data_IF_881392157930
#
_entry.id   IF_881392157930
#
_cell.length_a   1.000
_cell.length_b   1.000
_cell.length_c   1.000
_cell.angle_alpha   90.00
_cell.angle_beta   90.00
_cell.angle_gamma   90.00
#
_symmetry.space_group_name_H-M   'P 1'
#
loop_
_entity.id
_entity.type
_entity.pdbx_description
1 polymer ?
#
# COMPACT_ATOMS: atom_id res chain seq x y z
N UNK A 1 -20.19 -6.60 -16.27
CA UNK A 1 -20.25 -5.07 -14.92
C UNK A 1 -18.49 -4.66 -15.36
N UNK A 2 -18.19 -3.56 -15.87
CA UNK A 2 -17.06 -2.94 -15.89
C UNK A 2 -16.62 -2.75 -13.95
N UNK A 3 -15.67 -3.45 -13.98
CA UNK A 3 -15.21 -2.95 -12.03
C UNK A 3 -14.12 -2.11 -12.56
N UNK A 4 -13.84 -0.99 -11.80
CA UNK A 4 -12.59 -0.14 -12.02
C UNK A 4 -11.90 -0.40 -10.74
N UNK A 5 -10.55 -0.87 -11.04
CA UNK A 5 -9.64 -1.61 -10.24
C UNK A 5 -9.17 -0.19 -8.97
N UNK A 6 -9.43 -0.49 -7.87
CA UNK A 6 -9.25 -0.13 -6.56
C UNK A 6 -7.74 -0.68 -5.93
N UNK A 7 -7.01 -0.01 -6.18
CA UNK A 7 -5.27 -0.10 -5.78
C UNK A 7 -5.31 0.33 -4.18
N UNK A 8 -4.91 0.21 -3.12
CA UNK A 8 -4.26 0.52 -1.99
C UNK A 8 -3.04 0.82 -2.31
N UNK A 9 -2.06 2.20 -2.20
CA UNK A 9 -0.79 2.20 -1.90
C UNK A 9 -0.78 2.63 -0.62
N UNK A 10 0.50 1.67 0.10
CA UNK A 10 0.79 2.00 1.27
C UNK A 10 2.35 2.75 1.20
N UNK A 11 1.90 3.76 2.42
CA UNK A 11 3.67 4.47 2.04
C UNK A 11 3.70 4.77 3.74
N UNK A 12 4.25 3.90 4.38
CA UNK A 12 4.51 4.00 5.64
C UNK A 12 5.83 5.13 6.28
N UNK A 13 6.48 5.49 5.15
CA UNK A 13 7.46 6.58 5.46
C UNK A 13 6.81 7.93 5.35
N UNK A 14 7.82 8.95 5.26
CA UNK A 14 7.78 10.33 5.56
C UNK A 14 8.18 11.07 4.11
N UNK A 15 8.82 10.16 2.90
CA UNK A 15 9.51 10.71 2.15
C UNK A 15 8.89 10.82 0.80
N UNK A 16 8.78 12.08 0.36
CA UNK A 16 7.54 12.60 -0.47
C UNK A 16 8.01 12.23 -2.08
N UNK A 17 9.52 12.41 -2.49
CA UNK A 17 10.02 11.75 -3.18
C UNK A 17 9.76 10.13 -3.57
N UNK A 18 10.21 9.33 -2.79
CA UNK A 18 10.19 8.12 -3.07
C UNK A 18 8.34 8.03 -3.20
N UNK A 19 7.63 8.26 -2.69
CA UNK A 19 5.90 8.22 -2.61
C UNK A 19 5.67 8.65 -3.99
N UNK A 20 6.29 9.58 -4.66
CA UNK A 20 5.94 10.03 -5.91
C UNK A 20 6.24 9.09 -7.19
N UNK A 21 7.59 8.78 -6.74
CA UNK A 21 8.14 8.03 -7.77
C UNK A 21 7.38 6.53 -7.55
N UNK A 22 6.82 6.25 -6.83
CA UNK A 22 6.09 4.95 -6.59
C UNK A 22 4.98 4.98 -6.98
N UNK A 23 4.60 5.67 -6.69
CA UNK A 23 3.02 6.87 -7.91
C UNK A 23 3.29 6.57 -9.09
N UNK A 24 4.47 7.18 -9.99
CA UNK A 24 4.48 6.72 -11.23
C UNK A 24 4.56 5.46 -11.66
N UNK A 25 5.17 4.91 -10.85
CA UNK A 25 5.27 3.25 -11.46
C UNK A 25 4.15 2.82 -11.04
N UNK A 26 3.67 2.97 -9.90
CA UNK A 26 2.16 2.04 -10.26
C UNK A 26 1.42 2.63 -11.17
N UNK A 27 1.70 3.78 -11.53
CA UNK A 27 0.28 4.20 -12.41
C UNK A 27 1.02 3.86 -13.99
N UNK A 28 2.10 3.55 -14.26
CA UNK A 28 2.60 2.54 -15.36
C UNK A 28 2.12 1.20 -15.84
N UNK A 29 2.02 0.54 -14.64
CA UNK A 29 1.51 -1.01 -14.57
C UNK A 29 -0.20 -0.81 -14.24
N UNK A 30 -0.32 0.18 -13.96
CA UNK A 30 -2.13 0.41 -13.87
C UNK A 30 -2.82 1.43 -14.65
N UNK A 31 -2.47 1.98 -15.76
CA UNK A 31 -3.16 3.11 -15.90
C UNK A 31 -4.49 3.88 -15.87
N UNK A 32 -5.39 2.44 -15.54
CA UNK A 32 -6.80 2.78 -15.39
C UNK A 32 -7.21 2.67 -13.75
N UNK A 33 -6.24 2.68 -13.09
CA UNK A 33 -7.22 2.20 -11.61
C UNK A 33 -7.01 3.56 -10.83
N UNK A 34 -7.82 2.99 -9.88
CA UNK A 34 -8.64 4.16 -8.90
C UNK A 34 -6.91 4.11 -7.93
N UNK A 35 -5.97 4.96 -7.96
CA UNK A 35 -5.12 4.65 -6.89
C UNK A 35 -5.21 5.29 -5.86
N UNK A 36 -5.75 4.86 -4.24
CA UNK A 36 -5.89 5.17 -2.87
C UNK A 36 -4.51 5.17 -2.15
N UNK A 37 -4.25 6.57 -1.81
CA UNK A 37 -2.74 6.29 -0.57
C UNK A 37 -2.87 6.47 0.51
N UNK A 38 -2.50 4.94 1.46
CA UNK A 38 -2.32 5.34 2.66
C UNK A 38 -1.42 5.57 2.86
N UNK A 39 -0.95 6.61 4.15
CA UNK A 39 0.04 7.46 4.40
C UNK A 39 -0.09 8.23 6.20
N UNK A 40 1.23 8.66 6.58
CA UNK A 40 1.19 9.77 7.71
C UNK A 40 0.52 10.86 7.11
N UNK A 41 -0.29 11.39 8.15
CA UNK A 41 -0.38 12.59 8.36
C UNK A 41 0.76 14.39 7.45
N UNK A 42 1.30 13.84 8.04
CA UNK A 42 2.79 14.55 7.75
C UNK A 42 2.83 14.02 6.17
N UNK A 43 2.88 13.14 5.60
CA UNK A 43 2.68 13.15 3.91
C UNK A 43 1.94 13.19 3.45
N UNK A 44 0.58 13.47 3.92
CA UNK A 44 -0.69 13.55 2.81
C UNK A 44 -0.69 15.11 2.54
N UNK A 45 -0.33 16.06 2.75
CA UNK A 45 -0.44 16.78 1.64
C UNK A 45 0.31 17.02 0.14
N UNK A 46 1.66 16.13 0.50
CA UNK A 46 2.85 15.45 -0.43
C UNK A 46 1.37 14.70 -1.36
N UNK A 47 1.14 13.63 -0.99
CA UNK A 47 0.22 12.23 -1.40
C UNK A 47 -0.97 13.13 -2.02
N UNK A 48 -1.51 14.23 -1.77
CA UNK A 48 -2.50 15.25 -2.74
C UNK A 48 -2.25 15.96 -3.74
N UNK A 49 -0.73 15.91 -4.01
CA UNK A 49 -0.15 17.01 -4.61
C UNK A 49 -0.10 16.46 -6.25
N UNK A 50 0.06 14.73 -6.06
CA UNK A 50 0.07 14.19 -6.82
C UNK A 50 -1.18 13.76 -8.02
N UNK A 51 -0.76 13.98 -8.79
CA UNK A 51 -1.89 13.49 -10.25
C UNK A 51 -2.68 12.24 -10.36
N UNK A 52 -2.18 11.53 -10.01
CA UNK A 52 -2.54 10.72 -10.44
C UNK A 52 -2.99 9.61 -9.00
N UNK A 53 -2.70 10.13 -8.15
CA UNK A 53 -3.49 9.67 -6.65
C UNK A 53 -5.19 10.20 -6.84
N UNK A 54 -5.91 9.13 -6.43
CA UNK A 54 -7.04 9.58 -6.31
C UNK A 54 -8.02 9.91 -5.09
N UNK A 55 -7.69 9.22 -3.97
CA UNK A 55 -7.56 9.53 -2.39
C UNK A 55 -6.34 9.47 -2.09
N UNK A 56 -6.38 10.38 -0.54
CA UNK A 56 -5.49 9.98 0.29
C UNK A 56 -6.18 9.56 1.96
N UNK A 57 -5.49 8.25 2.12
CA UNK A 57 -6.21 8.20 3.84
C UNK A 57 -5.26 8.15 4.79
N UNK A 58 -5.70 8.83 5.47
CA UNK A 58 -4.84 9.59 6.76
C UNK A 58 -5.29 8.54 8.06
N UNK A 59 -4.69 7.92 9.28
CA UNK A 59 -5.44 7.10 10.11
C UNK A 59 -4.45 7.10 11.43
N UNK A 60 -4.97 7.15 12.38
CA UNK A 60 -4.43 7.28 13.40
C UNK A 60 -3.15 6.00 13.81
N UNK A 61 -3.64 4.72 12.94
CA UNK A 61 -3.01 3.61 13.71
C UNK A 61 -1.22 3.47 13.17
N UNK A 62 -1.02 4.40 12.18
CA UNK A 62 0.25 5.13 10.93
C UNK A 62 0.54 5.95 11.28
N UNK A 63 1.83 5.81 11.58
CA UNK A 63 2.79 7.31 11.77
C UNK A 63 4.25 7.00 11.74
N UNK A 64 5.58 7.98 11.40
CA UNK A 64 6.41 7.58 11.22
C UNK A 64 7.10 6.46 11.95
N UNK A 65 6.79 5.67 12.78
CA UNK A 65 7.45 4.62 13.50
C UNK A 65 7.23 3.65 12.44
N UNK A 66 5.77 3.69 12.07
CA UNK A 66 5.12 2.33 11.47
C UNK A 66 3.88 2.17 11.84
N UNK A 67 3.51 1.41 12.01
CA UNK A 67 1.60 0.85 12.61
C UNK A 67 1.61 1.02 14.28
N UNK A 68 0.46 1.28 14.49
CA UNK A 68 0.35 1.41 15.80
C UNK A 68 0.17 0.11 16.73
N UNK A 69 1.07 -0.21 17.97
CA UNK A 69 0.69 -1.11 18.73
C UNK A 69 -0.38 -1.25 19.71
N UNK A 70 -1.26 -0.41 19.42
CA UNK A 70 -2.72 -0.15 20.00
C UNK A 70 -3.76 -1.35 19.09
N UNK A 71 -4.06 -1.84 19.77
CA UNK A 71 -5.21 -3.36 18.77
C UNK A 71 -6.44 -2.13 18.36
N UNK A 72 -7.00 -1.60 19.48
CA UNK A 72 -8.29 -0.68 18.79
C UNK A 72 -7.90 -0.07 17.62
N UNK A 73 -6.96 0.86 17.61
CA UNK A 73 -6.38 1.53 16.21
C UNK A 73 -6.17 0.24 15.06
N UNK A 74 -5.32 -0.59 15.16
CA UNK A 74 -5.23 -1.48 14.40
C UNK A 74 -6.56 -2.21 13.71
N UNK A 75 -7.24 -2.52 14.68
CA UNK A 75 -8.88 -2.78 14.56
C UNK A 75 -9.51 -1.86 13.63
N UNK A 76 -9.79 -0.77 14.30
CA UNK A 76 -10.24 0.30 13.11
C UNK A 76 -9.50 0.65 11.84
N UNK A 77 -8.28 0.20 12.03
CA UNK A 77 -7.88 0.68 10.51
C UNK A 77 -8.14 -0.89 9.65
N UNK A 78 -8.26 -1.90 9.90
CA UNK A 78 -8.62 -2.91 9.00
C UNK A 78 -10.27 -3.03 8.85
N UNK A 79 -10.99 -2.60 9.55
CA UNK A 79 -12.20 -2.31 9.00
C UNK A 79 -12.49 -0.80 8.59
N UNK A 80 -12.15 -0.23 8.56
CA UNK A 80 -11.80 0.86 7.40
C UNK A 80 -11.36 0.32 6.36
N UNK A 81 -10.22 -0.52 5.74
CA UNK A 81 -9.95 -1.13 4.74
C UNK A 81 -10.45 -2.32 4.39
N UNK A 82 -11.53 -2.83 5.04
CA UNK A 82 -12.10 -3.94 4.04
C UNK A 82 -13.58 -3.16 3.98
N UNK A 83 -14.51 -1.80 3.96
CA UNK A 83 -14.96 -1.15 3.73
C UNK A 83 -14.58 -0.91 2.44
N UNK A 84 -13.14 -0.38 2.23
CA UNK A 84 -12.97 0.07 0.83
C UNK A 84 -12.72 -0.55 -0.23
N UNK A 85 -12.40 -2.07 -0.16
CA UNK A 85 -12.70 -3.16 -1.15
C UNK A 85 -12.02 -2.86 -1.90
N UNK A 86 -10.39 -2.98 -1.78
CA UNK A 86 -9.30 -2.84 -2.53
C UNK A 86 -9.45 -4.25 -3.37
N UNK A 87 -8.93 -4.28 -4.80
CA UNK A 87 -8.59 -5.45 -5.29
C UNK A 87 -6.94 -5.55 -4.71
N UNK A 88 -6.16 -4.49 -4.99
CA UNK A 88 -4.64 -4.80 -4.25
C UNK A 88 -4.44 -4.00 -3.77
N UNK A 89 -2.86 -4.10 -2.52
CA UNK A 89 -2.39 -3.60 -1.85
C UNK A 89 -0.89 -3.33 -2.39
N UNK A 90 -0.47 -2.04 -2.37
CA UNK A 90 1.39 -2.13 -2.76
C UNK A 90 2.10 -1.44 -1.54
N UNK A 91 2.73 -2.14 -0.58
CA UNK A 91 3.73 -1.34 0.02
C UNK A 91 4.92 -0.98 -0.42
N UNK A 92 5.11 0.52 -0.47
CA UNK A 92 6.00 0.95 -0.95
C UNK A 92 7.35 0.92 -0.19
N UNK A 93 9.19 0.40 -0.55
CA UNK A 93 9.81 0.58 0.54
C UNK A 93 10.23 1.34 1.15
N UNK A 94 10.75 1.74 2.17
CA UNK A 94 10.49 2.53 3.06
C UNK A 94 11.98 2.40 4.16
N UNK A 95 13.11 2.68 3.52
CA UNK A 95 14.48 2.11 4.41
C UNK A 95 14.48 1.32 4.32
N UNK A 96 14.34 0.55 6.05
CA UNK A 96 14.76 -0.72 6.79
C UNK A 96 13.17 -1.44 7.27
N UNK A 97 12.40 -0.43 6.81
CA UNK A 97 10.93 -1.36 7.45
C UNK A 97 10.63 -2.28 7.19
N UNK A 98 9.90 -3.66 7.15
CA UNK A 98 9.53 -4.41 7.07
C UNK A 98 7.94 -4.04 6.35
N UNK A 99 7.80 -4.88 5.20
CA UNK A 99 6.35 -4.36 4.59
C UNK A 99 5.12 -5.42 5.17
N UNK A 100 5.73 -6.33 5.75
CA UNK A 100 4.88 -7.24 6.75
C UNK A 100 3.74 -7.24 7.41
N UNK A 101 4.27 -6.04 8.58
CA UNK A 101 2.97 -5.61 9.36
C UNK A 101 1.89 -4.97 8.39
N UNK A 102 2.51 -4.43 7.68
CA UNK A 102 1.08 -3.75 6.76
C UNK A 102 0.42 -4.63 5.70
N UNK A 103 1.23 -5.52 5.49
CA UNK A 103 0.67 -6.85 4.69
C UNK A 103 -0.94 -7.95 5.69
N UNK A 104 -0.11 -7.98 7.26
CA UNK A 104 -0.78 -8.38 8.08
C UNK A 104 -2.52 -7.71 7.73
N UNK A 105 -2.29 -5.87 8.08
CA UNK A 105 -3.41 -5.50 7.82
C UNK A 105 -4.29 -5.99 6.82
N UNK A 106 -3.12 -5.39 5.38
CA UNK A 106 -4.32 -5.69 4.55
C UNK A 106 -5.17 -7.28 4.38
N UNK A 107 -4.29 -8.29 4.95
CA UNK A 107 -4.99 -9.55 4.81
C UNK A 107 -5.87 -9.91 5.87
N UNK A 108 -5.89 -9.37 6.73
CA UNK A 108 -7.38 -9.07 7.70
C UNK A 108 -8.78 -8.54 7.32
N UNK A 109 -8.56 -7.32 6.29
CA UNK A 109 -9.19 -6.41 5.56
C UNK A 109 -9.60 -7.32 4.51
N UNK A 110 -9.00 -8.66 4.06
CA UNK A 110 -9.62 -9.41 2.93
C UNK A 110 -8.95 -8.94 1.62
N UNK A 111 -8.09 -7.87 1.33
CA UNK A 111 -7.47 -7.60 0.10
C UNK A 111 -6.51 -8.44 -0.16
N UNK A 112 -7.11 -9.36 -1.83
CA UNK A 112 -6.28 -10.60 -2.21
C UNK A 112 -4.68 -10.61 -2.61
N UNK A 113 -4.83 -9.74 -2.89
CA UNK A 113 -3.02 -9.52 -3.98
C UNK A 113 -2.38 -8.59 -2.77
N UNK A 114 -1.48 -8.76 -2.13
CA UNK A 114 -0.95 -7.98 -1.27
C UNK A 114 1.15 -7.82 -1.43
N UNK A 115 1.30 -6.88 -2.28
CA UNK A 115 2.76 -7.02 -2.67
C UNK A 115 3.44 -5.62 -2.26
N UNK A 116 5.11 -6.21 -1.63
CA UNK A 116 5.99 -5.96 -0.70
C UNK A 116 6.99 -5.93 -1.32
N UNK A 117 8.20 -5.06 -1.19
CA UNK A 117 9.18 -5.45 -1.70
C UNK A 117 10.22 -5.18 -0.33
N UNK A 118 10.37 -7.02 0.10
CA UNK A 118 11.20 -7.66 1.00
C UNK A 118 12.50 -8.17 0.46
N UNK A 119 13.49 -8.08 1.26
CA UNK A 119 14.51 -9.34 1.92
C UNK A 119 14.51 -10.10 2.70
N UNK A 120 13.57 -10.06 3.56
CA UNK A 120 13.18 -10.68 4.57
C UNK A 120 12.00 -12.14 4.25
N UNK A 121 11.87 -13.26 5.00
CA UNK A 121 10.95 -14.31 4.96
C UNK A 121 9.61 -13.83 5.82
N UNK A 122 8.93 -13.60 5.24
CA UNK A 122 7.68 -13.68 6.01
C UNK A 122 6.41 -14.68 5.99
N UNK A 123 6.76 -15.68 5.28
CA UNK A 123 5.52 -16.37 4.95
C UNK A 123 4.55 -15.95 3.63
N UNK A 124 3.17 -16.67 3.61
CA UNK A 124 2.45 -16.30 2.41
C UNK A 124 1.39 -14.97 2.70
N UNK A 125 2.08 -14.13 3.80
CA UNK A 125 1.39 -12.93 3.94
C UNK A 125 1.31 -11.85 2.70
N UNK A 126 2.38 -11.82 2.12
CA UNK A 126 2.73 -11.10 0.68
C UNK A 126 2.32 -12.03 -0.37
N UNK A 127 1.23 -12.05 -1.03
CA UNK A 127 0.93 -12.59 -2.54
C UNK A 127 2.19 -12.60 -3.31
N UNK A 128 3.04 -11.38 -3.83
CA UNK A 128 3.68 -11.36 -4.07
C UNK A 128 4.87 -10.56 -3.89
N UNK A 129 6.96 -11.10 -3.52
CA UNK A 129 7.80 -9.88 -3.20
C UNK A 129 8.37 -10.39 -4.01
N UNK A 130 9.21 -8.89 -4.20
CA UNK A 130 10.62 -9.31 -4.44
C UNK A 130 11.69 -7.97 -4.70
N UNK A 131 12.67 -7.75 -4.82
CA UNK A 131 13.86 -6.79 -4.27
C UNK A 131 13.74 -5.60 -4.61
N UNK A 132 12.74 -5.33 -5.75
CA UNK A 132 12.51 -3.27 -5.95
C UNK A 132 10.64 -3.42 -6.26
N UNK A 133 10.51 -2.34 -6.56
CA UNK A 133 9.05 -2.30 -6.94
C UNK A 133 8.48 -3.00 -7.88
N UNK A 134 9.31 -2.47 -9.22
CA UNK A 134 9.32 -2.72 -10.83
C UNK A 134 9.48 -4.35 -10.68
N UNK A 135 10.12 -5.06 -10.35
CA UNK A 135 10.13 -6.77 -10.03
C UNK A 135 8.39 -7.03 -9.35
N UNK A 136 8.20 -6.65 -8.18
CA UNK A 136 6.50 -6.67 -7.83
C UNK A 136 6.01 -6.70 -8.70
N UNK A 137 5.65 -5.76 -9.89
CA UNK A 137 5.05 -4.86 -10.47
C UNK A 137 4.36 -5.96 -11.56
N UNK A 138 5.61 -6.21 -12.33
CA UNK A 138 5.99 -7.15 -13.12
C UNK A 138 4.84 -8.37 -12.74
N UNK A 139 5.27 -9.39 -11.73
CA UNK A 139 4.63 -10.43 -11.25
C UNK A 139 3.22 -10.31 -11.64
N UNK A 140 2.49 -9.21 -10.62
CA UNK A 140 1.63 -9.41 -10.84
C UNK A 140 0.52 -9.62 -11.89
N UNK A 141 1.03 -8.94 -13.00
CA UNK A 141 0.54 -8.72 -14.43
C UNK A 141 0.48 -10.07 -15.34
N UNK A 142 2.03 -10.98 -14.62
CA UNK A 142 1.80 -12.38 -15.28
C UNK A 142 0.92 -13.04 -14.33
N UNK A 143 0.11 -12.84 -13.33
CA UNK A 143 -0.92 -13.57 -12.56
C UNK A 143 -2.28 -13.48 -12.84
N UNK A 144 -2.96 -12.45 -13.41
CA UNK A 144 -3.90 -12.10 -14.00
C UNK A 144 -4.42 -12.38 -15.29
#
# INVERSE_FOLDING_TARGET
MWHEQRILVIQPGNNAESLRSGIEQVRSSFPTAQIVVLCTARLSQSALSIIDVNQVLVHCAIDETGLSDASERLLSLIELLKVEQFDQAIILPDGNRSPYPFAYVCYFAGIPVRLGVSCEFGGGVLSQCGVNIEEVLDRVQEAA
#
